data_IF_265814902627
#
_entry.id   IF_265814902627
#
_cell.length_a   1.000
_cell.length_b   1.000
_cell.length_c   1.000
_cell.angle_alpha   90.00
_cell.angle_beta   90.00
_cell.angle_gamma   90.00
#
_symmetry.space_group_name_H-M   'P 1'
#
loop_
_entity.id
_entity.type
_entity.pdbx_description
1 polymer ?
#
# COMPACT_ATOMS: atom_id res chain seq x y z
N UNK A 1 -2.85 -9.23 1.84
CA UNK A 1 -4.47 -8.39 1.73
C UNK A 1 -4.13 -6.79 2.52
N UNK A 2 -5.03 -6.27 2.36
CA UNK A 2 -4.60 -4.67 2.80
C UNK A 2 -5.45 -4.67 4.25
N UNK A 3 -5.06 -4.18 5.06
CA UNK A 3 -4.87 -3.55 6.51
C UNK A 3 -5.23 -1.58 6.75
N UNK A 4 -6.69 -1.19 6.69
CA UNK A 4 -6.59 0.07 7.32
C UNK A 4 -5.44 0.00 8.63
N UNK A 5 -4.68 1.26 8.51
CA UNK A 5 -3.46 1.52 9.43
C UNK A 5 -4.75 3.14 9.74
N UNK A 6 -4.49 3.28 11.07
CA UNK A 6 -4.50 5.03 11.70
C UNK A 6 -3.52 5.44 12.68
N UNK A 7 -2.99 6.52 11.72
CA UNK A 7 -1.98 7.51 12.58
C UNK A 7 -2.22 7.41 14.23
N UNK A 8 -1.08 6.78 14.79
CA UNK A 8 -0.86 6.58 16.26
C UNK A 8 0.30 7.69 16.98
N UNK A 9 0.40 8.61 18.20
CA UNK A 9 1.45 8.45 18.67
C UNK A 9 2.92 7.85 18.84
N UNK A 10 3.93 7.89 17.90
CA UNK A 10 4.73 7.05 18.69
C UNK A 10 5.15 6.08 17.63
N UNK A 11 4.84 5.70 16.20
CA UNK A 11 4.97 4.59 15.59
C UNK A 11 6.31 4.60 14.81
N UNK A 12 7.36 5.80 14.92
CA UNK A 12 8.50 5.54 14.59
C UNK A 12 9.42 6.71 15.51
N UNK A 13 10.17 6.82 15.73
CA UNK A 13 11.23 7.94 15.94
C UNK A 13 11.43 9.03 15.24
N UNK A 14 11.62 8.23 14.09
CA UNK A 14 11.90 9.32 12.72
C UNK A 14 10.56 9.87 12.15
N UNK A 15 9.08 9.41 12.59
CA UNK A 15 8.06 10.44 12.31
C UNK A 15 7.65 11.47 13.33
N UNK A 16 7.91 12.59 12.60
CA UNK A 16 7.57 13.72 13.38
C UNK A 16 6.12 14.78 12.73
N UNK A 17 5.29 14.60 13.38
CA UNK A 17 4.29 15.69 12.78
C UNK A 17 3.75 16.40 14.62
N UNK A 18 3.00 17.56 14.00
CA UNK A 18 2.58 18.88 15.06
C UNK A 18 1.53 17.73 15.48
N UNK A 19 0.77 17.47 15.18
CA UNK A 19 -0.26 16.24 16.23
C UNK A 19 -0.19 14.73 16.26
N UNK A 20 0.72 14.63 16.33
CA UNK A 20 1.14 12.78 16.10
C UNK A 20 0.52 12.09 15.09
N UNK A 21 0.74 12.16 13.91
CA UNK A 21 -0.38 12.14 12.79
C UNK A 21 -2.00 11.76 13.13
N UNK A 22 -2.69 12.46 14.29
CA UNK A 22 -3.88 12.23 14.98
C UNK A 22 -4.78 12.12 13.30
N UNK A 23 -5.60 11.28 12.99
CA UNK A 23 -5.90 11.18 11.65
C UNK A 23 -6.42 11.29 10.70
N UNK A 24 -4.30 10.78 10.49
CA UNK A 24 -3.62 9.89 9.38
C UNK A 24 -4.42 8.39 9.21
N UNK A 25 -5.00 8.39 7.70
CA UNK A 25 -5.32 6.93 7.95
C UNK A 25 -4.46 6.76 6.43
N UNK A 26 -3.74 5.13 6.29
CA UNK A 26 -3.49 4.26 5.18
C UNK A 26 -3.61 3.42 5.18
N UNK A 27 -3.66 2.31 3.95
CA UNK A 27 -3.70 0.82 4.16
C UNK A 27 -1.94 0.16 3.63
N UNK A 28 -2.10 -0.53 4.58
CA UNK A 28 -0.98 -1.19 4.75
C UNK A 28 -0.79 -2.80 4.16
N UNK A 29 0.10 -3.43 3.34
CA UNK A 29 -0.24 -4.77 2.89
C UNK A 29 0.41 -5.43 3.80
N UNK A 30 -0.75 -6.51 4.25
CA UNK A 30 0.42 -7.30 4.78
C UNK A 30 0.04 -9.01 4.24
N UNK A 31 1.58 -9.03 4.29
CA UNK A 31 1.10 -10.94 3.16
C UNK A 31 0.55 -12.13 3.70
N UNK A 32 0.86 -12.17 4.95
CA UNK A 32 0.03 -12.53 5.82
C UNK A 32 -1.46 -13.41 6.46
N UNK A 33 -2.23 -11.98 5.49
CA UNK A 33 -3.57 -12.12 5.60
C UNK A 33 -4.38 -12.67 4.05
N UNK A 34 -3.39 -12.94 3.14
CA UNK A 34 -3.70 -13.14 2.24
C UNK A 34 -3.70 -14.94 1.50
N UNK A 35 -4.35 -15.23 0.41
CA UNK A 35 -3.99 -16.47 -0.09
C UNK A 35 -2.81 -16.44 -1.15
N UNK A 36 -1.35 -17.53 -0.81
CA UNK A 36 -0.28 -17.60 -1.53
C UNK A 36 -0.48 -17.32 -3.03
N UNK A 37 -1.32 -17.29 -3.81
CA UNK A 37 -1.94 -17.03 -5.12
C UNK A 37 -2.54 -15.34 -5.42
N UNK A 38 -2.90 -14.80 -4.54
CA UNK A 38 -3.32 -12.92 -4.61
C UNK A 38 -1.96 -12.85 -4.43
N UNK A 39 -0.86 -13.08 -3.03
CA UNK A 39 0.28 -12.51 -2.77
C UNK A 39 0.64 -12.44 -4.11
N UNK A 40 1.05 -13.82 -4.54
CA UNK A 40 1.85 -13.71 -5.91
C UNK A 40 1.23 -12.90 -6.99
N UNK A 41 0.43 -12.54 -6.69
CA UNK A 41 -0.75 -11.92 -8.09
C UNK A 41 0.21 -10.18 -8.14
N UNK A 42 -0.21 -10.10 -6.25
CA UNK A 42 0.41 -8.32 -6.29
C UNK A 42 1.47 -8.23 -6.37
N UNK A 43 2.32 -9.22 -6.11
CA UNK A 43 3.69 -9.04 -6.22
C UNK A 43 4.18 -8.76 -7.83
N UNK A 44 3.39 -9.45 -8.35
CA UNK A 44 3.26 -9.63 -10.13
C UNK A 44 3.31 -7.88 -10.79
N UNK A 45 2.09 -7.40 -9.93
CA UNK A 45 1.56 -6.65 -10.23
C UNK A 45 2.36 -5.65 -10.02
N UNK A 46 3.00 -5.53 -8.71
CA UNK A 46 3.90 -4.30 -8.56
C UNK A 46 5.18 -4.46 -8.95
N UNK A 47 5.51 -5.17 -9.93
CA UNK A 47 6.72 -5.55 -10.16
C UNK A 47 6.64 -4.61 -11.74
N UNK A 48 5.17 -5.56 -12.06
CA UNK A 48 4.87 -4.40 -13.20
C UNK A 48 4.70 -2.74 -13.60
N UNK A 49 4.48 -2.28 -12.14
CA UNK A 49 4.38 -1.09 -12.28
C UNK A 49 5.21 -0.80 -12.30
N UNK A 50 6.66 -1.18 -11.26
CA UNK A 50 7.71 -0.57 -11.03
C UNK A 50 8.35 -0.25 -12.22
N UNK A 51 8.12 -1.50 -13.12
CA UNK A 51 9.21 -1.18 -14.39
C UNK A 51 8.67 -0.33 -15.76
N UNK A 52 6.89 -0.12 -15.73
CA UNK A 52 6.65 0.40 -16.21
C UNK A 52 5.67 1.73 -15.73
N UNK A 53 6.33 2.37 -14.52
CA UNK A 53 6.20 3.64 -13.90
C UNK A 53 6.44 5.17 -14.76
N UNK A 54 6.95 4.97 -15.62
CA UNK A 54 7.51 6.40 -16.54
C UNK A 54 7.23 5.54 -17.93
N UNK A 55 6.79 4.72 -18.22
CA UNK A 55 5.77 4.64 -19.73
C UNK A 55 4.71 4.46 -19.68
N UNK A 56 3.76 4.14 -18.66
CA UNK A 56 2.15 4.30 -18.32
C UNK A 56 1.84 4.96 -17.30
N UNK A 57 0.64 5.46 -17.95
CA UNK A 57 0.14 6.50 -17.01
C UNK A 57 -0.68 6.20 -15.78
N UNK A 58 0.00 6.60 -14.36
CA UNK A 58 -0.71 6.51 -13.27
C UNK A 58 -2.34 5.40 -12.79
N UNK A 59 -2.88 6.30 -14.24
CA UNK A 59 -4.30 5.97 -13.60
C UNK A 59 -4.52 4.41 -14.82
N UNK A 60 -3.39 3.77 -15.54
CA UNK A 60 -3.50 2.57 -16.06
C UNK A 60 -3.07 1.17 -15.12
N UNK A 61 -2.90 2.22 -13.70
CA UNK A 61 -1.81 0.68 -13.06
C UNK A 61 -3.15 -0.01 -12.38
N UNK A 62 -2.54 -1.46 -13.10
CA UNK A 62 -3.47 -2.49 -12.05
C UNK A 62 -3.05 -2.91 -10.83
N UNK A 63 -2.05 -2.65 -9.85
CA UNK A 63 -2.14 -2.49 -8.46
C UNK A 63 -2.75 -1.76 -8.33
N UNK A 64 -3.32 -0.75 -8.61
CA UNK A 64 -4.28 0.52 -7.83
C UNK A 64 -5.58 0.05 -7.52
N UNK A 65 -5.64 -0.67 -8.93
CA UNK A 65 -7.34 -1.24 -9.74
C UNK A 65 -7.69 -2.59 -8.71
N UNK A 66 -6.56 -2.91 -7.62
CA UNK A 66 -6.41 -4.43 -7.13
C UNK A 66 -6.78 -3.90 -5.51
N UNK A 67 -7.09 -2.44 -5.61
CA UNK A 67 -6.91 -1.87 -4.02
C UNK A 67 -8.53 -1.48 -3.73
N UNK A 68 -9.31 -3.20 -3.79
CA UNK A 68 -10.68 -3.38 -3.18
C UNK A 68 -11.87 -2.28 -3.79
N UNK A 69 -12.77 -3.19 -4.20
CA UNK A 69 -14.20 -2.87 -4.52
C UNK A 69 -15.01 -2.93 -2.87
#
# INVERSE_FOLDING_TARGET
MWTLKTGDQGSSPWLHSVNGHVGRQWWEFDPRLGSPEEVAEIERLRQEFHNNRFQNKHSSDLLMRLQVK
#
